data_IF_172152978215
#
_entry.id   IF_172152978215
#
_cell.length_a   1.000
_cell.length_b   1.000
_cell.length_c   1.000
_cell.angle_alpha   90.00
_cell.angle_beta   90.00
_cell.angle_gamma   90.00
#
_symmetry.space_group_name_H-M   'P 1'
#
loop_
_entity.id
_entity.type
_entity.pdbx_description
1 polymer ?
#
# COMPACT_ATOMS: atom_id res chain seq x y z
N UNK A 1 -4.33 0.34 -22.77
CA UNK A 1 -3.81 0.25 -21.34
C UNK A 1 -2.56 1.38 -20.56
N UNK A 2 -3.21 1.79 -19.72
CA UNK A 2 -2.50 2.93 -18.96
C UNK A 2 -1.61 1.90 -18.31
N UNK A 3 -0.49 2.58 -18.57
CA UNK A 3 0.98 2.36 -18.09
C UNK A 3 1.17 3.46 -17.02
N UNK A 4 1.04 3.16 -15.77
CA UNK A 4 1.23 4.44 -14.08
C UNK A 4 2.87 4.39 -13.97
N UNK A 5 3.04 5.84 -13.37
CA UNK A 5 4.48 5.74 -12.76
C UNK A 5 5.02 3.85 -12.18
N UNK A 6 4.25 3.61 -11.47
CA UNK A 6 4.81 3.04 -10.58
C UNK A 6 4.82 1.80 -11.74
N UNK A 7 4.54 1.12 -12.48
CA UNK A 7 4.92 0.31 -13.70
C UNK A 7 6.26 0.68 -14.22
N UNK A 8 6.15 1.96 -14.32
CA UNK A 8 7.74 2.13 -14.93
C UNK A 8 8.39 1.89 -14.30
N UNK A 9 8.72 2.68 -12.93
CA UNK A 9 9.40 1.85 -12.11
C UNK A 9 9.79 0.29 -11.80
N UNK A 10 8.50 -0.31 -11.44
CA UNK A 10 9.20 -1.43 -12.07
C UNK A 10 9.67 -1.83 -13.01
N UNK A 11 9.47 -1.69 -14.17
CA UNK A 11 9.72 -2.01 -15.79
C UNK A 11 11.11 -1.63 -15.73
N UNK A 12 12.01 -0.34 -15.18
CA UNK A 12 12.93 -0.05 -14.84
C UNK A 12 14.12 -0.78 -14.44
N UNK A 13 13.86 -1.62 -12.96
CA UNK A 13 14.23 -2.19 -11.93
C UNK A 13 13.68 -3.58 -12.67
N UNK A 14 13.22 -4.06 -13.84
CA UNK A 14 12.87 -5.44 -13.89
C UNK A 14 12.40 -6.53 -13.05
N UNK A 15 11.24 -5.56 -12.39
CA UNK A 15 10.26 -6.71 -11.57
C UNK A 15 9.11 -6.65 -12.10
N UNK A 16 8.74 -8.19 -12.24
CA UNK A 16 7.89 -8.97 -13.04
C UNK A 16 6.39 -8.56 -12.29
N UNK A 17 5.20 -8.09 -12.87
CA UNK A 17 3.87 -7.68 -12.51
C UNK A 17 3.01 -8.10 -13.02
N UNK A 18 2.01 -8.18 -12.55
CA UNK A 18 0.53 -8.34 -13.54
C UNK A 18 -0.18 -6.91 -13.15
N UNK A 19 -0.93 -6.57 -14.02
CA UNK A 19 -1.94 -5.24 -14.19
C UNK A 19 -2.86 -5.96 -14.08
N UNK A 20 -3.94 -5.26 -12.96
CA UNK A 20 -5.64 -5.52 -13.23
C UNK A 20 -6.19 -4.51 -13.21
N UNK A 21 -7.19 -4.29 -13.98
CA UNK A 21 -7.82 -2.81 -14.26
C UNK A 21 -9.06 -3.81 -13.78
N UNK A 22 -9.99 -2.77 -13.53
CA UNK A 22 -11.51 -2.88 -12.27
C UNK A 22 -12.47 -1.37 -12.61
N UNK A 23 -13.59 -1.54 -13.15
CA UNK A 23 -14.42 -0.44 -13.03
C UNK A 23 -14.33 0.15 -11.49
N UNK A 24 -14.69 1.77 -11.42
CA UNK A 24 -14.12 2.48 -10.36
C UNK A 24 -15.87 2.82 -10.12
N UNK A 25 -16.04 2.66 -8.37
CA UNK A 25 -17.24 2.72 -8.10
C UNK A 25 -17.00 3.76 -7.14
N UNK A 26 -17.10 5.45 -7.53
CA UNK A 26 -16.21 6.22 -6.38
C UNK A 26 -17.26 6.40 -4.80
N UNK A 27 -18.27 5.88 -5.26
CA UNK A 27 -19.48 5.35 -3.67
C UNK A 27 -18.60 4.26 -3.05
N UNK A 28 -17.87 3.34 -3.67
CA UNK A 28 -17.10 2.36 -2.96
C UNK A 28 -16.18 2.14 -3.52
N UNK A 29 -15.35 2.96 -2.36
CA UNK A 29 -13.80 2.32 -2.74
C UNK A 29 -13.17 1.86 -1.81
N UNK A 30 -13.84 0.79 -0.81
CA UNK A 30 -13.67 -0.01 -0.31
C UNK A 30 -12.68 -1.18 -0.80
N UNK A 31 -11.71 -1.58 -0.40
CA UNK A 31 -10.40 -2.57 -0.79
C UNK A 31 -11.04 -3.62 -0.66
N UNK A 32 -12.26 -4.24 -0.05
CA UNK A 32 -12.60 -5.42 -0.35
C UNK A 32 -13.64 -5.71 -1.40
N UNK A 33 -14.45 -4.54 -1.83
CA UNK A 33 -15.00 -4.01 -3.19
C UNK A 33 -14.02 -4.42 -4.14
N UNK A 34 -12.93 -3.80 -4.16
CA UNK A 34 -12.08 -3.64 -5.06
C UNK A 34 -11.81 -5.51 -5.18
N UNK A 35 -10.81 -6.07 -4.23
CA UNK A 35 -10.70 -7.46 -3.82
C UNK A 35 -11.89 -8.65 -4.84
N UNK A 36 -13.22 -8.37 -4.47
CA UNK A 36 -13.97 -8.73 -5.18
C UNK A 36 -14.24 -8.64 -6.41
N UNK A 37 -14.04 -7.43 -7.72
CA UNK A 37 -13.96 -6.80 -8.65
C UNK A 37 -12.94 -7.65 -9.47
N UNK A 38 -11.29 -7.66 -8.53
CA UNK A 38 -10.79 -8.23 -9.09
C UNK A 38 -10.33 -9.99 -9.12
N UNK A 39 -10.63 -10.38 -8.12
CA UNK A 39 -11.09 -12.05 -8.03
C UNK A 39 -9.94 -12.50 -7.37
N UNK A 40 -9.36 -11.69 -6.73
CA UNK A 40 -8.31 -12.28 -5.53
C UNK A 40 -8.83 -12.05 -4.20
N UNK A 41 -8.39 -13.06 -3.45
CA UNK A 41 -8.63 -13.21 -1.97
C UNK A 41 -8.61 -11.64 -1.16
N UNK A 42 -9.39 -11.45 -0.47
CA UNK A 42 -9.02 -10.18 0.58
C UNK A 42 -8.37 -10.15 0.79
N UNK A 43 -7.49 -10.91 1.67
CA UNK A 43 -6.15 -11.08 2.52
C UNK A 43 -5.10 -11.09 1.84
N UNK A 44 -5.29 -11.19 0.61
CA UNK A 44 -4.04 -11.25 -0.80
C UNK A 44 -3.67 -9.55 -1.13
N UNK A 45 -5.01 -8.84 -0.66
CA UNK A 45 -4.77 -7.65 -1.73
C UNK A 45 -4.58 -6.62 -0.18
N UNK A 46 -3.73 -5.76 -0.52
CA UNK A 46 -3.33 -4.87 0.75
C UNK A 46 -3.21 -3.01 0.09
N UNK A 47 -3.96 -2.56 1.12
CA UNK A 47 -4.15 -1.22 1.18
C UNK A 47 -3.04 -0.28 1.89
N UNK A 48 -2.45 0.55 0.91
CA UNK A 48 -1.43 1.61 1.77
C UNK A 48 -1.81 2.88 2.25
N UNK A 49 -1.37 3.00 3.77
CA UNK A 49 -1.65 3.89 4.68
C UNK A 49 -0.64 4.89 5.11
N UNK A 50 -1.13 6.06 5.41
CA UNK A 50 -0.35 7.11 5.24
C UNK A 50 -0.40 7.01 6.64
N UNK A 51 0.65 7.53 7.81
CA UNK A 51 0.24 8.03 8.99
C UNK A 51 1.70 9.38 9.09
N UNK A 52 1.38 9.50 10.74
CA UNK A 52 2.96 10.30 11.16
C UNK A 52 2.68 10.08 12.42
N UNK A 53 4.04 9.73 13.24
CA UNK A 53 4.39 9.70 14.40
C UNK A 53 4.48 11.03 15.12
N UNK A 54 4.48 10.93 16.07
CA UNK A 54 4.91 12.20 17.08
C UNK A 54 6.03 13.44 16.71
N UNK A 55 7.27 12.21 16.51
CA UNK A 55 8.38 12.40 16.41
C UNK A 55 9.30 12.10 15.69
N UNK A 56 8.73 11.44 14.89
CA UNK A 56 9.29 10.35 13.34
C UNK A 56 9.17 10.91 12.58
N UNK A 57 8.06 11.59 12.60
CA UNK A 57 7.04 11.74 10.62
C UNK A 57 6.36 11.07 10.54
N UNK A 58 5.94 11.16 8.76
CA UNK A 58 5.61 10.64 7.79
C UNK A 58 5.97 9.29 7.61
N UNK A 59 4.97 8.23 8.12
CA UNK A 59 5.35 6.57 8.06
C UNK A 59 4.51 6.19 7.06
N UNK A 60 4.64 4.92 6.31
CA UNK A 60 3.82 4.19 5.80
C UNK A 60 3.74 2.73 5.82
N UNK A 61 2.42 2.43 5.76
CA UNK A 61 1.96 0.67 6.60
C UNK A 61 1.57 0.53 5.30
N UNK A 62 0.93 -0.89 5.16
CA UNK A 62 1.03 -2.35 3.43
C UNK A 62 -0.36 -2.89 4.77
N UNK A 63 -1.41 -2.93 4.57
CA UNK A 63 -2.10 -4.15 5.58
C UNK A 63 -3.19 -5.04 4.45
N UNK A 64 -3.31 -5.95 5.16
CA UNK A 64 -4.51 -6.40 4.16
C UNK A 64 -5.57 -5.59 4.22
N UNK A 65 -6.67 -5.48 2.95
CA UNK A 65 -7.37 -4.27 2.89
C UNK A 65 -8.82 -5.07 3.93
N UNK A 66 -8.93 -6.15 4.76
CA UNK A 66 -9.85 -6.25 5.35
C UNK A 66 -9.60 -6.34 6.76
N UNK A 67 -8.53 -5.83 7.29
CA UNK A 67 -7.99 -5.28 8.27
C UNK A 67 -7.85 -3.96 8.96
N UNK A 68 -7.19 -3.54 9.59
CA UNK A 68 -7.19 -2.11 10.61
C UNK A 68 -5.58 -2.15 10.66
N UNK A 69 -5.18 -1.38 10.85
CA UNK A 69 -4.04 -0.64 11.38
C UNK A 69 -3.67 -0.82 12.88
N UNK A 70 -2.84 -1.32 13.62
CA UNK A 70 -2.89 -1.15 14.96
C UNK A 70 -2.28 -0.17 15.50
N UNK A 71 -2.80 0.82 15.69
CA UNK A 71 -1.78 2.19 16.05
C UNK A 71 -0.73 1.63 17.30
N UNK A 72 -0.73 1.26 17.98
CA UNK A 72 0.16 0.65 18.80
C UNK A 72 1.12 -0.13 18.78
N UNK A 73 1.11 -0.69 17.92
CA UNK A 73 2.18 -1.86 17.29
C UNK A 73 3.16 -0.78 16.22
N UNK A 74 1.91 -0.43 15.22
CA UNK A 74 2.60 0.76 14.53
C UNK A 74 3.67 1.73 15.31
N UNK A 75 3.35 2.09 16.47
CA UNK A 75 3.77 2.80 17.14
C UNK A 75 5.46 2.21 17.53
N UNK A 76 5.31 1.33 18.13
CA UNK A 76 6.06 0.47 18.05
C UNK A 76 7.85 -0.10 17.12
N UNK A 77 6.85 -0.57 16.40
CA UNK A 77 7.97 -0.76 15.06
C UNK A 77 8.68 0.51 14.65
N UNK A 78 8.24 1.88 14.26
CA UNK A 78 8.86 2.81 14.32
C UNK A 78 9.82 3.12 15.08
N UNK A 79 9.37 3.04 16.48
CA UNK A 79 10.29 3.88 17.93
C UNK A 79 9.57 4.98 17.72
N UNK A 80 8.05 5.00 18.03
CA UNK A 80 7.71 6.79 18.19
C UNK A 80 6.65 6.11 19.64
N UNK A 81 6.36 7.55 19.97
CA UNK A 81 5.02 7.22 21.46
C UNK A 81 4.32 6.79 21.12
N UNK A 82 3.79 7.66 19.42
CA UNK A 82 2.61 7.79 18.73
C UNK A 82 2.43 7.88 17.34
N UNK A 83 1.19 7.50 16.66
CA UNK A 83 1.25 7.16 15.45
C UNK A 83 -0.50 7.94 15.48
N UNK A 84 -0.36 8.41 14.18
CA UNK A 84 -1.67 8.95 14.16
C UNK A 84 -2.29 9.00 12.59
N UNK A 85 -3.08 8.45 11.90
CA UNK A 85 -3.62 8.65 10.57
C UNK A 85 -3.65 10.18 9.86
N UNK A 86 -2.62 10.61 8.91
CA UNK A 86 -3.07 11.75 8.46
C UNK A 86 -4.52 11.80 8.03
N UNK A 87 -4.78 12.88 7.69
CA UNK A 87 -6.14 13.18 6.75
C UNK A 87 -5.92 12.96 5.22
N UNK A 88 -7.40 13.02 4.46
CA UNK A 88 -7.21 12.49 3.90
C UNK A 88 -6.91 13.48 2.54
N UNK A 89 -7.21 14.62 3.39
CA UNK A 89 -7.02 16.16 2.50
C UNK A 89 -5.14 16.52 2.10
N UNK A 90 -4.60 15.80 3.09
CA UNK A 90 -3.32 16.13 2.99
C UNK A 90 -2.52 14.56 2.57
N UNK A 91 -2.94 13.97 1.70
CA UNK A 91 -2.62 12.60 1.38
C UNK A 91 -1.91 12.59 -0.22
N UNK A 92 -2.81 13.80 -1.05
CA UNK A 92 -1.99 14.07 -2.20
C UNK A 92 -0.46 14.75 -2.23
N UNK A 93 -0.70 15.87 -1.25
CA UNK A 93 0.68 17.06 -0.87
C UNK A 93 1.77 15.69 -0.48
N UNK A 94 1.60 14.96 0.00
CA UNK A 94 2.99 14.23 0.75
C UNK A 94 3.02 12.82 -0.15
N UNK A 95 2.20 12.70 -1.13
CA UNK A 95 2.44 10.54 -1.68
C UNK A 95 2.59 11.19 -3.18
N UNK A 96 1.70 12.42 -3.67
CA UNK A 96 1.03 12.30 -5.22
C UNK A 96 -0.23 11.58 -5.81
N UNK A 97 -0.41 10.71 -4.76
CA UNK A 97 -1.54 9.98 -4.70
C UNK A 97 -3.10 10.24 -3.53
N UNK A 98 -4.00 10.08 -4.33
CA UNK A 98 -5.72 10.12 -3.66
C UNK A 98 -5.57 9.23 -3.31
N UNK A 99 -6.85 9.07 -2.34
CA UNK A 99 -7.34 7.73 -1.57
C UNK A 99 -7.73 6.96 -2.56
N UNK A 100 -8.18 5.39 -2.46
CA UNK A 100 -8.34 4.56 -3.16
C UNK A 100 -7.07 4.09 -4.68
N UNK A 101 -6.37 5.42 -4.40
CA UNK A 101 -5.02 5.05 -5.03
C UNK A 101 -3.96 5.07 -5.00
N UNK A 102 -3.84 5.30 -3.75
CA UNK A 102 -2.43 5.03 -3.37
C UNK A 102 -1.33 3.99 -2.99
N UNK A 103 -0.53 4.09 -3.62
CA UNK A 103 0.50 3.33 -4.52
C UNK A 103 1.56 3.27 -3.06
N UNK A 104 2.82 1.86 -2.62
CA UNK A 104 3.26 1.84 -1.93
C UNK A 104 4.70 2.05 -2.58
N UNK A 105 4.31 2.33 -4.38
CA UNK A 105 5.81 2.27 -4.89
C UNK A 105 5.67 3.96 -5.90
N UNK A 106 6.60 4.62 -6.07
CA UNK A 106 6.85 5.82 -6.93
C UNK A 106 5.92 6.83 -6.08
N UNK A 107 5.85 7.26 -4.68
CA UNK A 107 5.64 8.30 -3.49
C UNK A 107 6.55 9.24 -4.10
N UNK A 108 6.23 10.58 -3.96
CA UNK A 108 6.67 12.39 -4.19
C UNK A 108 7.93 11.68 -3.55
N UNK A 109 8.30 11.34 -2.00
CA UNK A 109 9.17 11.22 -1.13
C UNK A 109 8.82 9.98 -0.65
N UNK A 110 10.66 9.47 -0.70
CA UNK A 110 10.77 8.39 0.08
C UNK A 110 10.51 8.39 1.51
N UNK A 111 9.14 7.77 2.16
CA UNK A 111 9.32 7.79 3.53
C UNK A 111 9.06 6.20 4.46
N UNK A 112 9.85 5.89 5.38
CA UNK A 112 9.96 4.11 5.91
C UNK A 112 8.72 4.14 5.93
N UNK A 113 8.70 2.49 5.26
CA UNK A 113 7.39 1.72 4.76
C UNK A 113 7.03 0.50 5.57
N UNK A 114 6.44 0.38 5.90
CA UNK A 114 6.18 -0.88 6.80
C UNK A 114 5.05 -2.23 6.22
N UNK A 115 4.91 -3.21 6.47
CA UNK A 115 4.00 -4.56 5.39
C UNK A 115 3.98 -5.40 6.40
N UNK A 116 2.55 -5.46 6.49
CA UNK A 116 2.30 -6.67 7.52
C UNK A 116 3.12 -8.19 6.97
N UNK A 117 3.04 -8.48 8.09
CA UNK A 117 3.92 -9.99 8.10
C UNK A 117 2.95 -11.08 6.92
N UNK A 118 1.74 -11.06 7.26
CA UNK A 118 1.15 -11.92 6.39
C UNK A 118 1.31 -11.92 4.92
N UNK A 119 2.43 -10.47 4.13
CA UNK A 119 2.56 -10.41 2.92
C UNK A 119 3.40 -11.71 2.35
N UNK A 120 3.76 -12.22 3.38
CA UNK A 120 4.82 -13.14 3.07
C UNK A 120 4.67 -14.32 2.80
N UNK A 121 3.34 -14.65 3.10
CA UNK A 121 2.51 -15.25 3.06
C UNK A 121 2.20 -16.26 2.16
N UNK A 122 1.41 -15.55 0.75
CA UNK A 122 1.14 -15.37 -0.38
C UNK A 122 2.47 -15.14 -1.41
N UNK A 123 2.19 -15.90 -2.60
CA UNK A 123 3.08 -16.27 -3.78
C UNK A 123 3.02 -14.63 -4.38
N UNK A 124 1.94 -14.04 -4.63
CA UNK A 124 1.48 -13.10 -4.90
C UNK A 124 0.63 -12.03 -4.47
N UNK A 125 1.08 -10.72 -3.57
CA UNK A 125 -0.59 -9.95 -3.55
C UNK A 125 -0.64 -8.52 -4.46
N UNK A 126 -1.97 -7.80 -3.92
CA UNK A 126 -1.97 -6.99 -4.63
C UNK A 126 -1.83 -5.69 -4.09
N UNK A 127 -1.15 -4.82 -4.77
CA UNK A 127 -0.91 -3.18 -4.47
C UNK A 127 -1.57 -2.21 -5.45
N UNK A 128 -2.27 -1.34 -5.36
CA UNK A 128 -2.67 -0.17 -6.13
C UNK A 128 -1.26 -0.02 -6.93
N UNK A 129 -1.86 0.20 -8.23
CA UNK A 129 -1.07 0.78 -9.43
C UNK A 129 -0.77 2.09 -9.61
N UNK A 130 -1.25 2.93 -8.56
CA UNK A 130 -1.09 4.16 -7.99
C UNK A 130 -1.97 5.04 -8.85
N UNK A 131 -3.71 4.51 -8.95
CA UNK A 131 -4.65 5.48 -9.77
C UNK A 131 -5.42 4.35 -9.62
N UNK A 132 -6.83 4.76 -9.01
CA UNK A 132 -8.34 4.25 -9.20
C UNK A 132 -8.41 3.41 -10.20
N UNK A 133 -8.85 2.28 -10.48
CA UNK A 133 -9.56 1.32 -11.12
C UNK A 133 -8.33 0.34 -11.81
N UNK A 134 -7.09 0.19 -11.03
CA UNK A 134 -6.01 -0.75 -11.56
C UNK A 134 -4.99 -0.91 -10.17
N UNK A 135 -4.99 -2.37 -10.28
CA UNK A 135 -3.74 -2.96 -8.97
C UNK A 135 -3.07 -3.87 -9.74
N UNK A 136 -1.89 -3.80 -9.11
CA UNK A 136 -0.96 -4.52 -9.49
C UNK A 136 -0.75 -6.26 -8.80
N UNK A 137 -0.86 -7.01 -9.67
CA UNK A 137 -0.56 -8.49 -8.89
C UNK A 137 1.24 -8.49 -8.46
N UNK A 138 2.09 -8.81 -7.29
CA UNK A 138 3.19 -8.89 -7.69
C UNK A 138 4.15 -9.88 -6.05
N UNK A 139 4.92 -10.17 -6.47
CA UNK A 139 5.94 -10.92 -5.46
C UNK A 139 6.09 -10.21 -4.32
N UNK A 140 5.51 -10.52 -3.05
CA UNK A 140 5.87 -9.97 -2.19
C UNK A 140 7.29 -9.17 -1.56
N UNK A 141 7.87 -10.42 -1.98
CA UNK A 141 9.59 -10.43 -1.54
C UNK A 141 9.96 -9.68 -1.81
N UNK A 142 10.19 -9.29 -3.60
CA UNK A 142 10.57 -8.59 -4.75
C UNK A 142 10.40 -6.81 -4.41
N UNK A 143 8.77 -6.77 -3.78
CA UNK A 143 8.22 -5.63 -3.62
C UNK A 143 8.74 -4.79 -1.90
N UNK A 144 8.90 -5.86 -0.98
CA UNK A 144 9.53 -5.56 0.03
C UNK A 144 11.20 -4.86 0.08
N UNK A 145 12.18 -5.42 -0.72
CA UNK A 145 12.90 -5.08 -1.27
C UNK A 145 13.04 -4.07 -2.13
N UNK A 146 12.27 -4.01 -2.98
CA UNK A 146 12.17 -2.73 -3.96
C UNK A 146 12.03 -1.49 -3.32
N UNK A 147 10.83 -1.36 -2.42
CA UNK A 147 10.64 -0.52 -1.45
C UNK A 147 11.07 -0.04 -0.13
N UNK A 148 12.28 -1.01 -0.01
CA UNK A 148 12.86 -0.75 1.05
C UNK A 148 11.87 -0.85 2.23
N UNK A 149 11.18 -2.05 2.35
CA UNK A 149 9.93 -1.77 3.45
C UNK A 149 10.40 -2.79 4.93
N UNK A 150 10.37 -2.74 5.91
CA UNK A 150 10.28 -3.85 6.82
C UNK A 150 9.14 -4.52 7.23
N UNK A 151 9.15 -5.77 7.41
CA UNK A 151 8.22 -6.81 7.53
C UNK A 151 8.19 -7.18 9.08
N UNK A 152 6.82 -6.90 9.49
CA UNK A 152 6.17 -6.94 10.83
C UNK A 152 4.95 -7.08 11.09
N UNK A 153 4.75 -7.10 12.34
CA UNK A 153 3.50 -7.28 12.82
C UNK A 153 2.54 -5.98 13.34
N UNK A 154 1.72 -5.50 12.53
CA UNK A 154 0.94 -4.21 12.19
C UNK A 154 -0.17 -4.08 12.01
N UNK A 155 -1.39 -5.37 11.53
CA UNK A 155 -2.51 -5.21 11.39
C UNK A 155 -3.22 -6.16 12.72
N UNK A 156 -4.36 -5.67 12.73
CA UNK A 156 -5.60 -6.65 13.54
C UNK A 156 -6.80 -6.52 12.82
#
# INVERSE_FOLDING_TARGET
MIKTNAMRLLDQAKIEYQSVEYEVDENNLAGEHVAGQIGVPVEQVFKTLVAKGEKKGIQVFCIPVNMELNLKKAAAVVGDKKIEMVHVKELLGLTGYIRGGCSPIGMKKKYPTFIDETAILFETIAVSAGIRGCQLIINPEKLVEYIDATVCEIAE
#
